data_IF_461307127856
#
_entry.id   IF_461307127856
#
_cell.length_a   1.000
_cell.length_b   1.000
_cell.length_c   1.000
_cell.angle_alpha   90.00
_cell.angle_beta   90.00
_cell.angle_gamma   90.00
#
_symmetry.space_group_name_H-M   'P 1'
#
loop_
_entity.id
_entity.type
_entity.pdbx_description
1 polymer ?
#
# COMPACT_ATOMS: atom_id res chain seq x y z
N UNK A 1 -16.05 11.29 6.14
CA UNK A 1 -15.79 10.50 5.91
C UNK A 1 -15.30 9.79 7.27
N UNK A 2 -15.33 8.31 7.09
CA UNK A 2 -14.91 7.93 8.08
C UNK A 2 -13.24 7.50 8.94
N UNK A 3 -13.70 7.24 10.03
CA UNK A 3 -11.94 7.81 10.50
C UNK A 3 -11.00 6.69 10.47
N UNK A 4 -11.73 5.45 9.96
CA UNK A 4 -10.58 4.33 9.71
C UNK A 4 -10.28 4.61 8.21
N UNK A 5 -11.10 5.16 7.45
CA UNK A 5 -10.58 5.45 5.99
C UNK A 5 -9.69 6.44 5.23
N UNK A 6 -8.40 6.25 4.70
CA UNK A 6 -7.09 6.84 4.01
C UNK A 6 -7.69 7.00 2.67
N UNK A 7 -7.71 7.67 1.93
CA UNK A 7 -7.79 8.00 0.22
C UNK A 7 -5.95 8.38 0.25
N UNK A 8 -5.39 7.36 -1.21
CA UNK A 8 -3.93 7.49 -1.53
C UNK A 8 -4.30 8.22 -2.84
N UNK A 9 -2.91 9.05 -2.80
CA UNK A 9 -2.89 9.96 -3.92
C UNK A 9 -3.06 9.39 -5.50
N UNK A 10 -2.77 8.20 -5.59
CA UNK A 10 -3.17 7.34 -6.73
C UNK A 10 -4.41 7.01 -7.53
N UNK A 11 -5.42 7.50 -6.47
CA UNK A 11 -6.83 7.59 -7.12
C UNK A 11 -6.91 8.59 -7.66
N UNK A 12 -6.15 9.31 -7.61
CA UNK A 12 -5.84 10.79 -8.81
C UNK A 12 -4.41 10.94 -9.53
N UNK A 13 -4.53 10.29 -10.55
CA UNK A 13 -2.94 10.31 -11.11
C UNK A 13 -2.72 11.35 -12.31
N UNK A 14 -1.59 11.82 -11.89
CA UNK A 14 -0.81 12.87 -12.51
C UNK A 14 -1.46 14.15 -11.95
N UNK A 15 -1.71 14.02 -11.03
CA UNK A 15 -2.12 15.41 -9.53
C UNK A 15 -1.45 15.93 -8.50
N UNK A 16 -0.59 16.73 -9.18
CA UNK A 16 0.22 17.57 -7.96
C UNK A 16 -0.21 17.76 -6.67
N UNK A 17 0.33 17.56 -5.98
CA UNK A 17 -0.03 17.83 -3.92
C UNK A 17 -1.10 18.61 -3.74
N UNK A 18 -0.60 20.19 -4.13
CA UNK A 18 -1.53 21.38 -4.02
C UNK A 18 -3.18 20.67 -4.75
N UNK A 19 -3.12 20.05 -6.35
CA UNK A 19 -4.58 19.28 -6.20
C UNK A 19 -5.07 17.99 -5.66
N UNK A 20 -4.46 17.48 -5.28
CA UNK A 20 -4.26 16.28 -4.44
C UNK A 20 -5.02 16.92 -2.95
N UNK A 21 -4.63 17.84 -2.34
CA UNK A 21 -4.94 18.54 -1.41
C UNK A 21 -6.33 19.04 -1.53
N UNK A 22 -6.91 19.51 -2.91
CA UNK A 22 -7.82 19.93 -2.89
C UNK A 22 -9.36 19.01 -2.72
N UNK A 23 -8.75 18.00 -3.66
CA UNK A 23 -9.37 16.55 -3.48
C UNK A 23 -9.78 16.22 -1.67
N UNK A 24 -8.89 16.13 -1.49
CA UNK A 24 -8.46 15.86 0.10
C UNK A 24 -9.88 15.85 0.73
N UNK A 25 -9.78 17.84 0.49
CA UNK A 25 -10.57 18.55 1.46
C UNK A 25 -11.80 18.43 0.99
N UNK A 26 -12.33 18.62 -0.50
CA UNK A 26 -13.54 18.01 -0.54
C UNK A 26 -14.00 16.49 -0.52
N UNK A 27 -13.18 15.71 -0.18
CA UNK A 27 -14.03 14.22 0.18
C UNK A 27 -13.31 14.33 1.76
N UNK A 28 -13.25 15.59 2.44
CA UNK A 28 -12.96 15.60 4.21
C UNK A 28 -12.43 14.64 4.57
N UNK A 29 -10.91 13.75 3.72
CA UNK A 29 -10.25 12.55 4.20
C UNK A 29 -9.00 13.49 4.98
N UNK A 30 -9.69 13.07 6.48
CA UNK A 30 -8.50 13.42 7.25
C UNK A 30 -6.90 12.28 7.42
N UNK A 31 -6.89 11.12 6.46
CA UNK A 31 -5.99 10.02 6.76
C UNK A 31 -5.89 9.83 5.18
N UNK A 32 -4.99 10.34 4.57
CA UNK A 32 -4.30 10.43 3.20
C UNK A 32 -3.02 9.31 3.28
N UNK A 33 -3.25 8.36 1.95
CA UNK A 33 -1.77 8.08 1.80
C UNK A 33 -0.80 8.49 0.42
N UNK A 34 0.32 8.54 0.17
CA UNK A 34 1.15 8.83 -1.33
C UNK A 34 2.43 7.92 -1.91
N UNK A 35 2.33 8.41 -2.62
CA UNK A 35 3.54 7.84 -3.60
C UNK A 35 5.04 8.60 -2.80
N UNK A 36 6.07 8.46 -2.84
CA UNK A 36 6.86 8.54 -2.36
C UNK A 36 7.53 9.68 -3.18
N UNK A 37 7.37 9.49 -4.84
CA UNK A 37 8.34 10.17 -5.49
C UNK A 37 7.25 12.31 -5.62
N UNK A 38 6.39 12.08 -5.10
CA UNK A 38 5.85 13.51 -4.84
C UNK A 38 6.38 14.02 -3.68
N UNK A 39 7.40 13.47 -2.94
CA UNK A 39 7.84 14.08 -1.58
C UNK A 39 9.93 14.03 -2.02
N UNK A 40 10.00 13.13 -2.76
CA UNK A 40 11.61 13.24 -3.45
C UNK A 40 12.00 13.75 -3.96
N UNK A 41 10.87 14.49 -4.86
CA UNK A 41 11.29 15.35 -6.66
C UNK A 41 11.21 16.19 -6.43
N UNK A 42 11.91 17.11 -7.13
CA UNK A 42 12.28 19.17 -6.92
C UNK A 42 11.41 19.58 -6.02
N UNK A 43 9.93 19.10 -6.31
CA UNK A 43 9.24 19.93 -5.48
C UNK A 43 8.76 19.37 -3.90
N UNK A 44 9.92 18.54 -3.48
CA UNK A 44 9.63 17.99 -2.54
C UNK A 44 9.38 18.17 -0.98
N UNK A 45 10.55 19.11 -1.11
CA UNK A 45 11.09 20.32 0.30
C UNK A 45 9.41 21.02 0.20
N UNK A 46 9.04 21.77 -0.71
CA UNK A 46 7.11 22.38 -0.78
C UNK A 46 6.53 21.18 -0.35
N UNK A 47 6.14 20.05 -1.02
CA UNK A 47 5.15 18.73 -0.41
C UNK A 47 5.33 18.77 0.79
N UNK A 48 6.82 18.38 1.60
CA UNK A 48 6.98 18.31 2.99
C UNK A 48 6.27 19.62 4.13
N UNK A 49 6.40 20.27 3.50
CA UNK A 49 5.89 21.55 4.30
C UNK A 49 4.47 21.56 4.10
N UNK A 50 3.88 21.52 2.81
CA UNK A 50 2.30 21.53 3.13
C UNK A 50 2.00 20.49 3.71
N UNK A 51 2.37 19.42 3.67
CA UNK A 51 1.80 18.29 4.42
C UNK A 51 2.11 18.50 6.38
N UNK A 52 2.98 18.89 6.36
CA UNK A 52 3.25 19.54 7.68
C UNK A 52 2.45 20.88 7.98
N UNK A 53 1.84 21.52 7.34
CA UNK A 53 0.89 22.40 7.26
C UNK A 53 -0.34 22.30 7.57
N UNK A 54 -0.78 20.85 7.07
CA UNK A 54 -2.17 20.29 6.59
C UNK A 54 -3.19 19.80 7.47
N UNK A 55 -4.46 19.56 7.17
CA UNK A 55 -5.05 18.99 8.45
C UNK A 55 -5.40 17.71 7.85
N UNK A 56 -4.07 16.96 7.12
CA UNK A 56 -4.47 15.47 7.01
C UNK A 56 -3.21 14.74 7.48
N UNK A 57 -3.63 13.90 8.37
CA UNK A 57 -2.62 12.56 8.43
C UNK A 57 -1.78 12.08 7.67
N UNK A 58 -0.94 11.65 7.01
CA UNK A 58 -0.33 10.73 6.39
C UNK A 58 0.02 8.90 7.10
N UNK A 59 -0.98 8.26 6.31
CA UNK A 59 -0.66 6.90 7.34
C UNK A 59 0.86 5.87 6.16
N UNK A 60 0.85 6.18 5.10
CA UNK A 60 1.24 5.01 4.75
C UNK A 60 1.82 6.12 3.20
N UNK A 61 3.34 5.85 2.83
CA UNK A 61 3.49 6.27 1.64
C UNK A 61 4.19 4.69 0.98
N UNK A 62 3.42 4.78 -0.49
CA UNK A 62 4.04 3.84 -1.39
C UNK A 62 5.54 4.13 -1.77
N UNK A 63 6.50 2.99 -2.07
CA UNK A 63 8.00 3.49 -2.35
C UNK A 63 8.39 1.71 -3.32
N UNK A 64 8.54 1.99 -4.91
CA UNK A 64 9.53 0.84 -5.66
C UNK A 64 10.77 0.91 -4.70
N UNK A 65 10.41 -0.57 -4.00
CA UNK A 65 12.54 -0.20 -3.47
C UNK A 65 13.28 -0.54 -4.59
N UNK A 66 12.83 -1.44 -5.77
CA UNK A 66 14.08 -1.37 -6.31
C UNK A 66 14.18 -0.13 -7.73
N UNK A 67 13.29 0.75 -8.12
CA UNK A 67 12.79 1.96 -8.99
C UNK A 67 12.33 1.17 -9.87
N UNK A 68 11.62 0.05 -10.08
CA UNK A 68 10.88 -0.68 -11.34
C UNK A 68 12.19 -1.48 -11.52
N UNK A 69 13.30 -1.94 -11.33
CA UNK A 69 14.59 -3.12 -11.76
C UNK A 69 13.99 -3.78 -11.08
N UNK A 70 14.64 -5.19 -11.12
CA UNK A 70 14.73 -6.03 -11.09
C UNK A 70 15.83 -6.42 -9.53
N UNK A 71 15.63 -7.41 -8.74
CA UNK A 71 16.41 -7.14 -7.69
C UNK A 71 17.57 -8.10 -8.41
N UNK A 72 18.60 -7.42 -7.72
CA UNK A 72 20.33 -7.40 -8.45
C UNK A 72 21.22 -7.95 -7.15
N UNK A 73 22.16 -9.07 -7.41
CA UNK A 73 22.76 -9.62 -6.34
C UNK A 73 24.33 -8.61 -6.74
N UNK A 74 24.30 -7.13 -6.56
CA UNK A 74 25.22 -6.63 -6.68
C UNK A 74 25.84 -5.66 -5.56
N UNK A 75 26.74 -5.86 -4.81
CA UNK A 75 27.02 -4.73 -3.56
C UNK A 75 26.60 -3.01 -4.24
N UNK A 76 26.84 -2.69 -5.36
CA UNK A 76 26.38 -1.54 -5.55
C UNK A 76 25.37 -0.95 -5.84
N UNK A 77 24.06 -2.35 -6.51
CA UNK A 77 22.60 -2.38 -6.50
C UNK A 77 21.97 -2.13 -4.58
N UNK A 78 22.51 -3.05 -4.24
CA UNK A 78 21.77 -2.95 -2.68
C UNK A 78 22.65 -2.19 -1.78
N UNK A 79 23.46 -1.54 -1.95
CA UNK A 79 23.64 0.12 -1.51
C UNK A 79 22.97 0.93 -2.25
N UNK A 80 22.56 1.12 -3.21
CA UNK A 80 21.84 2.58 -4.17
C UNK A 80 20.17 2.10 -3.51
N UNK A 81 20.08 0.99 -3.39
CA UNK A 81 18.72 0.88 -3.02
C UNK A 81 18.37 1.03 -1.40
N UNK A 82 19.70 0.88 -0.61
CA UNK A 82 19.30 0.93 0.99
C UNK A 82 19.68 2.18 0.87
N UNK A 83 19.70 2.69 0.41
CA UNK A 83 20.30 4.69 0.67
C UNK A 83 19.42 5.63 0.17
N UNK A 84 18.45 4.88 -1.33
CA UNK A 84 16.95 5.65 -1.56
C UNK A 84 15.92 5.10 -0.43
N UNK A 85 15.65 3.88 0.22
CA UNK A 85 14.76 3.75 1.06
C UNK A 85 15.28 4.20 2.61
N UNK A 86 16.61 4.99 3.07
CA UNK A 86 16.49 5.37 4.20
C UNK A 86 16.39 7.05 3.72
N UNK A 87 16.37 7.41 2.66
CA UNK A 87 15.47 8.82 2.48
C UNK A 87 14.25 9.04 2.50
N UNK A 88 13.31 7.87 2.03
CA UNK A 88 12.39 7.73 2.23
C UNK A 88 11.57 7.67 3.76
N UNK A 89 12.55 6.77 4.29
CA UNK A 89 12.29 6.70 5.92
C UNK A 89 12.47 7.90 7.09
N UNK A 90 13.38 8.58 6.20
CA UNK A 90 13.52 9.80 7.32
C UNK A 90 12.35 10.65 6.92
N UNK A 91 11.95 11.11 5.77
CA UNK A 91 10.80 12.11 5.21
C UNK A 91 10.00 11.08 5.60
N UNK A 92 9.57 10.28 5.62
CA UNK A 92 8.04 9.22 6.22
C UNK A 92 8.09 9.67 8.03
N UNK A 93 9.43 9.52 8.54
CA UNK A 93 9.17 10.22 10.09
C UNK A 93 8.91 11.34 9.84
N UNK A 94 9.53 12.54 9.37
CA UNK A 94 9.29 13.78 9.42
C UNK A 94 7.92 13.90 9.11
N UNK A 95 7.11 13.77 8.53
CA UNK A 95 6.20 13.76 8.31
C UNK A 95 4.77 12.85 8.84
N UNK A 96 5.46 12.19 10.53
CA UNK A 96 4.54 11.15 10.67
C UNK A 96 3.72 9.91 10.28
N UNK A 97 4.30 9.78 9.31
CA UNK A 97 3.53 8.55 8.71
C UNK A 97 4.01 7.27 9.79
N UNK A 98 2.91 6.08 9.71
CA UNK A 98 2.67 4.82 10.08
C UNK A 98 3.76 3.91 9.68
N UNK A 99 3.72 3.69 8.09
CA UNK A 99 4.25 2.93 6.97
C UNK A 99 4.94 3.49 6.22
N UNK A 100 5.63 2.62 5.51
CA UNK A 100 5.69 2.68 3.90
C UNK A 100 5.41 1.40 3.38
N UNK A 101 4.68 1.08 2.24
CA UNK A 101 4.44 -0.35 1.88
C UNK A 101 4.94 -0.34 0.67
N UNK A 102 5.83 -1.26 0.08
CA UNK A 102 6.98 -1.89 -0.70
C UNK A 102 6.36 -2.94 -1.79
N UNK A 103 7.00 -2.38 -2.94
CA UNK A 103 7.15 -3.39 -4.34
C UNK A 103 8.20 -3.66 -4.72
N UNK A 104 8.45 -5.06 -3.98
CA UNK A 104 9.90 -5.79 -4.12
C UNK A 104 11.04 -5.50 -4.86
N UNK A 105 10.77 -5.49 -6.11
CA UNK A 105 11.66 -5.63 -7.47
C UNK A 105 11.09 -6.59 -8.30
N UNK A 106 11.06 -7.06 -9.29
CA UNK A 106 10.91 -8.63 -10.11
C UNK A 106 12.25 -9.26 -10.05
N UNK A 107 12.45 -10.93 -9.75
CA UNK A 107 12.93 -11.63 -9.63
C UNK A 107 14.23 -11.68 -10.84
N UNK A 108 13.53 -11.40 -12.69
CA UNK A 108 14.36 -11.24 -13.47
C UNK A 108 14.36 -12.88 -13.86
N UNK A 109 15.74 -13.18 -14.17
CA UNK A 109 15.74 -14.59 -14.43
C UNK A 109 16.63 -15.62 -13.54
N UNK A 110 16.57 -15.47 -11.99
CA UNK A 110 16.49 -15.75 -10.47
C UNK A 110 15.14 -16.33 -10.16
N UNK A 111 15.49 -17.74 -9.27
CA UNK A 111 14.37 -18.40 -8.57
C UNK A 111 13.68 -16.97 -7.62
N UNK A 112 12.58 -17.32 -7.03
CA UNK A 112 11.88 -17.01 -6.14
C UNK A 112 12.81 -16.94 -4.88
N UNK A 113 13.12 -17.89 -4.31
CA UNK A 113 14.08 -18.35 -3.72
C UNK A 113 15.45 -17.13 -3.23
N UNK A 114 16.12 -17.04 -4.65
CA UNK A 114 17.36 -16.46 -4.55
C UNK A 114 17.02 -14.98 -4.72
N UNK A 115 16.01 -14.31 -5.44
CA UNK A 115 15.85 -13.02 -5.40
C UNK A 115 14.75 -12.18 -3.88
N UNK A 116 14.33 -13.80 -3.12
CA UNK A 116 13.82 -13.41 -1.52
C UNK A 116 15.25 -13.35 -0.74
N UNK A 117 16.02 -14.18 -1.24
CA UNK A 117 17.48 -13.66 -0.43
C UNK A 117 18.00 -12.47 -0.55
N UNK A 118 18.19 -11.84 -1.62
CA UNK A 118 18.33 -10.55 -1.93
C UNK A 118 17.87 -9.47 -1.54
N UNK A 119 16.25 -9.77 -1.46
CA UNK A 119 15.53 -8.54 -1.14
C UNK A 119 15.94 -8.58 0.43
N UNK A 120 15.65 -10.18 1.15
CA UNK A 120 15.81 -10.19 2.52
C UNK A 120 17.62 -8.98 3.30
N UNK A 121 18.33 -9.63 2.76
CA UNK A 121 19.76 -8.84 2.54
C UNK A 121 19.47 -7.42 2.57
N UNK A 122 18.83 -7.07 1.67
CA UNK A 122 19.15 -5.61 1.13
C UNK A 122 18.40 -5.16 2.07
N UNK A 123 17.38 -5.18 2.23
CA UNK A 123 16.07 -4.55 3.54
C UNK A 123 16.32 -4.79 4.77
N UNK A 124 17.44 -5.74 5.22
CA UNK A 124 17.51 -5.63 6.89
C UNK A 124 17.99 -4.70 7.45
N UNK A 125 19.52 -3.79 6.73
CA UNK A 125 19.42 -2.50 8.02
C UNK A 125 18.18 -1.41 7.91
N UNK A 126 17.42 -1.60 6.99
CA UNK A 126 16.63 -0.38 6.55
C UNK A 126 15.23 -0.53 7.95
N UNK A 127 15.18 -2.42 7.60
CA UNK A 127 14.24 -2.21 8.92
C UNK A 127 14.58 -1.96 10.51
N UNK A 128 16.14 -1.84 10.48
CA UNK A 128 16.36 -1.66 11.78
C UNK A 128 16.03 -0.06 12.14
N UNK A 129 16.67 0.78 11.23
CA UNK A 129 16.25 2.46 11.22
C UNK A 129 15.20 2.25 11.15
N UNK A 130 13.58 2.12 10.10
CA UNK A 130 12.49 2.15 9.79
C UNK A 130 11.93 1.88 11.57
N UNK A 131 12.26 0.76 11.92
CA UNK A 131 12.02 1.13 13.68
C UNK A 131 12.28 1.71 14.34
N UNK A 132 13.07 2.15 14.49
CA UNK A 132 14.01 3.30 15.16
C UNK A 132 13.38 4.80 15.15
N UNK A 133 12.89 4.98 13.50
CA UNK A 133 12.14 5.71 13.49
C UNK A 133 10.69 5.82 13.60
N UNK A 134 10.16 4.80 13.88
CA UNK A 134 8.64 4.54 14.21
C UNK A 134 8.22 4.28 13.12
N UNK A 135 8.32 3.67 12.15
CA UNK A 135 7.65 3.69 10.63
C UNK A 135 7.65 2.39 10.09
N UNK A 136 7.17 2.04 9.81
CA UNK A 136 6.78 0.70 9.71
C UNK A 136 7.09 0.25 8.54
N UNK A 137 8.07 -1.04 7.79
CA UNK A 137 8.66 -1.45 6.84
C UNK A 137 7.41 -2.70 6.33
N UNK A 138 6.19 -2.57 5.30
CA UNK A 138 5.43 -3.13 4.62
C UNK A 138 6.02 -3.65 3.24
N UNK A 139 5.52 -5.51 2.78
CA UNK A 139 5.38 -5.18 1.45
C UNK A 139 3.79 -5.59 0.94
N UNK A 140 3.33 -5.14 0.25
CA UNK A 140 2.04 -5.39 -0.66
C UNK A 140 1.95 -7.14 -1.49
N UNK A 141 0.91 -7.60 -1.24
CA UNK A 141 0.67 -8.16 -2.42
C UNK A 141 0.44 -8.11 -3.63
N UNK A 142 0.46 -8.37 -4.58
CA UNK A 142 0.41 -7.52 -6.11
C UNK A 142 0.30 -8.71 -7.22
N UNK A 143 -1.26 -8.66 -8.55
CA UNK A 143 -1.18 -9.24 -9.02
C UNK A 143 0.25 -10.64 -9.81
N UNK A 144 0.30 -11.33 -10.46
CA UNK A 144 1.28 -11.79 -10.82
C UNK A 144 1.45 -11.17 -12.25
N UNK A 145 0.87 -10.39 -12.91
CA UNK A 145 1.47 -9.45 -14.26
C UNK A 145 1.80 -8.69 -13.56
N UNK A 146 2.88 -8.24 -12.53
CA UNK A 146 3.62 -7.35 -11.91
C UNK A 146 5.29 -8.19 -11.61
N UNK A 147 5.17 -9.50 -12.40
CA UNK A 147 6.42 -10.15 -11.99
C UNK A 147 7.69 -8.93 -12.46
N UNK A 148 7.12 -8.45 -13.19
CA UNK A 148 8.54 -7.77 -13.60
C UNK A 148 8.90 -6.45 -12.25
N UNK A 149 8.11 -5.93 -11.71
CA UNK A 149 8.80 -5.00 -10.73
C UNK A 149 8.14 -5.88 -9.14
N UNK A 150 7.46 -7.20 -9.36
CA UNK A 150 7.41 -7.65 -7.77
C UNK A 150 7.43 -9.04 -7.58
N UNK A 151 7.98 -10.04 -6.45
CA UNK A 151 8.05 -11.25 -6.34
C UNK A 151 7.00 -11.52 -5.11
N UNK A 152 5.89 -10.73 -4.66
CA UNK A 152 4.92 -11.16 -3.80
C UNK A 152 3.96 -11.19 -4.14
N UNK A 153 3.47 -12.56 -4.75
CA UNK A 153 2.07 -12.42 -6.15
C UNK A 153 0.95 -13.15 -5.35
N UNK A 154 0.93 -13.63 -3.91
CA UNK A 154 -0.05 -14.19 -3.10
C UNK A 154 0.31 -13.65 -1.35
N UNK A 155 -1.17 -13.45 -1.07
CA UNK A 155 -1.12 -13.49 0.19
C UNK A 155 -0.21 -14.17 1.33
N UNK A 156 -0.72 -15.06 0.99
CA UNK A 156 0.68 -16.55 1.35
C UNK A 156 2.69 -16.00 1.36
N UNK A 157 2.35 -15.92 -0.41
CA UNK A 157 3.95 -15.69 -0.22
C UNK A 157 4.32 -14.41 0.34
N UNK A 158 3.53 -13.38 0.29
CA UNK A 158 3.73 -11.95 0.54
C UNK A 158 4.24 -12.18 2.11
N UNK A 159 3.12 -12.97 2.97
CA UNK A 159 3.05 -13.38 4.58
C UNK A 159 4.62 -14.14 4.88
N UNK A 160 5.06 -15.37 3.88
CA UNK A 160 6.43 -16.00 4.17
C UNK A 160 7.84 -14.62 3.45
N UNK A 161 7.76 -14.10 3.30
CA UNK A 161 8.58 -13.58 2.53
C UNK A 161 8.71 -12.19 3.72
N UNK A 162 7.48 -11.50 4.51
CA UNK A 162 7.58 -10.57 5.35
C UNK A 162 8.08 -11.68 6.80
N UNK A 163 7.64 -12.93 7.04
CA UNK A 163 8.37 -13.54 8.35
C UNK A 163 10.03 -13.31 8.02
N UNK A 164 10.31 -14.00 6.32
CA UNK A 164 11.98 -14.20 6.49
C UNK A 164 12.96 -12.51 6.54
N UNK A 165 11.98 -11.57 6.11
CA UNK A 165 12.46 -10.32 5.77
C UNK A 165 12.64 -9.50 7.29
N UNK A 166 11.14 -9.98 8.04
CA UNK A 166 11.21 -8.94 9.45
C UNK A 166 10.57 -7.50 9.04
N UNK A 167 9.53 -7.34 7.48
CA UNK A 167 8.96 -6.62 7.43
C UNK A 167 7.53 -6.70 8.08
N UNK A 168 6.47 -5.93 7.82
CA UNK A 168 5.40 -6.33 8.07
C UNK A 168 4.54 -6.59 6.98
N UNK A 169 2.96 -6.78 6.74
CA UNK A 169 2.37 -6.81 5.57
C UNK A 169 1.53 -5.63 5.30
N UNK A 170 1.04 -5.34 4.24
CA UNK A 170 0.33 -4.51 3.62
C UNK A 170 -0.67 -5.69 2.84
N UNK A 171 -2.17 -5.48 3.07
CA UNK A 171 -2.96 -6.42 2.17
C UNK A 171 -3.75 -5.77 1.62
N UNK A 172 -3.71 -6.00 -0.13
CA UNK A 172 -4.24 -5.56 -1.29
C UNK A 172 -5.45 -6.26 -1.49
N UNK A 173 -6.57 -6.18 -0.98
CA UNK A 173 -7.87 -7.29 -1.11
C UNK A 173 -8.18 -7.71 -2.29
N UNK A 174 -7.68 -6.57 -3.52
CA UNK A 174 -7.61 -6.78 -5.17
C UNK A 174 -7.57 -7.95 -5.67
N UNK A 175 -5.83 -8.05 -4.65
CA UNK A 175 -5.08 -8.76 -5.39
C UNK A 175 -4.97 -10.33 -5.01
N UNK A 176 -5.86 -10.52 -3.97
CA UNK A 176 -6.13 -11.85 -3.11
C UNK A 176 -7.29 -12.32 -3.03
N UNK A 177 -8.40 -11.79 -3.76
CA UNK A 177 -9.50 -12.20 -3.36
C UNK A 177 -9.92 -13.44 -3.36
N UNK A 178 -9.33 -13.74 -4.72
CA UNK A 178 -9.67 -15.25 -5.05
C UNK A 178 -8.73 -16.39 -4.79
N UNK A 179 -7.73 -16.12 -4.23
CA UNK A 179 -6.70 -17.23 -3.13
C UNK A 179 -7.40 -18.10 -2.47
N UNK A 180 -7.17 -19.52 -2.97
CA UNK A 180 -7.66 -20.75 -2.06
C UNK A 180 -6.95 -20.56 -0.43
N UNK A 181 -7.69 -20.51 0.96
CA UNK A 181 -7.36 -20.54 2.31
C UNK A 181 -6.69 -18.52 2.30
N UNK A 182 -7.52 -18.20 1.79
CA UNK A 182 -7.36 -16.52 2.11
C UNK A 182 -7.70 -16.14 3.49
N UNK A 183 -8.89 -16.76 3.86
CA UNK A 183 -9.14 -16.70 5.72
C UNK A 183 -7.83 -16.94 6.27
N UNK A 184 -6.83 -18.16 6.01
CA UNK A 184 -5.91 -18.40 6.91
C UNK A 184 -4.62 -17.41 6.75
N UNK A 185 -4.54 -17.24 5.26
CA UNK A 185 -3.74 -16.76 4.82
C UNK A 185 -3.52 -14.66 5.79
N UNK A 186 -4.60 -14.54 6.10
CA UNK A 186 -5.26 -13.37 6.36
C UNK A 186 -5.05 -13.17 8.01
N UNK A 187 -5.02 -14.68 8.59
CA UNK A 187 -5.36 -15.11 10.09
C UNK A 187 -3.34 -14.59 10.49
N UNK A 188 -2.82 -15.63 9.09
CA UNK A 188 -1.28 -15.46 9.53
C UNK A 188 -0.54 -14.20 9.57
N UNK A 189 -1.12 -13.54 8.57
CA UNK A 189 -0.62 -12.03 8.69
C UNK A 189 -0.75 -11.17 9.55
N UNK A 190 -1.45 -11.66 10.55
CA UNK A 190 -2.43 -9.89 11.35
C UNK A 190 -1.38 -10.07 12.26
N UNK A 191 -0.09 -10.58 12.77
CA UNK A 191 0.83 -10.40 13.72
C UNK A 191 1.80 -9.09 12.82
N UNK A 192 1.70 -9.04 11.78
CA UNK A 192 2.57 -7.93 10.83
C UNK A 192 1.79 -7.19 9.82
N UNK A 193 0.74 -6.95 9.99
CA UNK A 193 -0.35 -6.21 8.93
C UNK A 193 -0.64 -4.90 9.57
N UNK A 194 0.09 -4.55 8.67
CA UNK A 194 0.09 -2.44 8.82
C UNK A 194 -0.69 -2.09 8.21
N UNK A 195 -1.02 -2.44 7.02
CA UNK A 195 -1.88 -1.88 6.03
C UNK A 195 -3.10 -2.47 5.49
N UNK A 196 -3.98 -2.38 4.96
CA UNK A 196 -5.33 -3.10 4.25
C UNK A 196 -5.48 -2.00 3.05
N UNK A 197 -5.57 -2.10 1.64
CA UNK A 197 -6.04 -1.40 0.74
C UNK A 197 -7.32 -2.43 0.02
N UNK A 198 -7.99 -1.36 0.05
CA UNK A 198 -9.02 -1.77 -0.37
C UNK A 198 -9.90 -0.99 -2.12
N UNK A 199 -10.30 -1.78 -2.78
CA UNK A 199 -11.12 -1.40 -4.21
C UNK A 199 -11.72 -2.77 -4.09
N UNK A 200 -12.82 -2.58 -5.60
CA UNK A 200 -13.35 -3.57 -6.24
C UNK A 200 -13.00 -4.32 -7.74
N UNK A 201 -13.47 -5.67 -7.99
CA UNK A 201 -12.89 -5.70 -9.42
C UNK A 201 -14.10 -5.96 -10.14
N UNK A 202 -14.27 -5.76 -11.26
CA UNK A 202 -15.72 -5.90 -12.52
C UNK A 202 -15.40 -7.18 -13.20
N UNK A 203 -15.90 -8.37 -13.63
CA UNK A 203 -15.73 -9.83 -14.09
C UNK A 203 -15.80 -9.22 -15.45
N UNK A 204 -14.72 -9.64 -16.11
CA UNK A 204 -14.42 -9.46 -17.44
C UNK A 204 -13.35 -8.11 -17.86
N UNK A 205 -12.96 -7.92 -16.52
CA UNK A 205 -11.64 -6.71 -16.71
C UNK A 205 -10.70 -7.61 -16.48
N UNK A 206 -9.62 -7.08 -17.99
CA UNK A 206 -8.60 -8.57 -18.22
C UNK A 206 -7.11 -7.61 -17.92
N UNK A 207 -7.23 -6.30 -17.98
CA UNK A 207 -6.05 -5.45 -17.83
C UNK A 207 -5.87 -5.29 -16.58
N UNK A 208 -4.46 -4.26 -16.58
CA UNK A 208 -4.32 -3.74 -15.42
C UNK A 208 -3.48 -2.55 -15.61
N UNK A 209 -3.77 -1.29 -14.43
CA UNK A 209 -4.50 -1.20 -13.37
C UNK A 209 -5.98 -1.66 -13.86
N UNK A 210 -7.13 -2.34 -12.92
CA UNK A 210 -8.65 -2.81 -13.15
C UNK A 210 -9.15 -2.30 -11.89
N UNK A 211 -8.95 -1.76 -11.47
CA UNK A 211 -9.83 -1.34 -10.22
C UNK A 211 -11.13 -0.61 -9.97
N UNK A 212 -12.10 -0.98 -9.26
CA UNK A 212 -13.39 -0.73 -9.82
C UNK A 212 -14.09 0.24 -8.62
N UNK A 213 -15.52 1.06 -8.26
CA UNK A 213 -15.44 1.42 -7.04
C UNK A 213 -16.27 0.36 -5.81
N UNK A 214 -15.66 0.21 -4.50
CA UNK A 214 -16.30 -0.86 -3.65
C UNK A 214 -17.41 -1.00 -3.90
N UNK A 215 -18.28 -2.03 -3.87
CA UNK A 215 -19.80 -2.32 -4.41
C UNK A 215 -20.19 -2.35 -5.77
N UNK A 216 -19.31 -1.79 -6.75
CA UNK A 216 -19.71 -2.11 -7.96
C UNK A 216 -19.08 -2.85 -8.48
N UNK A 217 -18.32 -4.09 -8.04
CA UNK A 217 -17.69 -5.39 -8.46
C UNK A 217 -17.96 -6.51 -7.75
N UNK A 218 -17.51 -8.09 -7.94
CA UNK A 218 -17.66 -8.88 -7.57
C UNK A 218 -16.30 -9.30 -5.78
N UNK A 219 -15.95 -8.72 -5.09
CA UNK A 219 -14.92 -9.14 -4.47
C UNK A 219 -16.31 -9.11 -3.21
N UNK A 220 -15.94 -10.10 -2.87
CA UNK A 220 -17.21 -10.12 -1.36
C UNK A 220 -16.15 -9.46 0.15
N UNK A 221 -16.14 -8.35 -0.17
CA UNK A 221 -15.71 -7.02 0.47
C UNK A 221 -16.23 -7.18 2.01
N UNK A 222 -17.62 -7.06 2.25
CA UNK A 222 -18.32 -7.45 3.67
C UNK A 222 -17.19 -8.91 3.80
N UNK A 223 -17.57 -9.50 3.70
CA UNK A 223 -16.66 -11.29 4.06
C UNK A 223 -15.57 -10.90 4.36
N UNK A 224 -14.30 -10.48 3.45
CA UNK A 224 -12.92 -10.41 4.04
C UNK A 224 -13.02 -9.07 4.66
N UNK A 225 -13.45 -8.17 4.63
CA UNK A 225 -13.32 -7.03 5.79
C UNK A 225 -13.50 -7.71 6.93
N UNK A 226 -14.53 -8.46 7.65
CA UNK A 226 -15.37 -8.99 8.14
C UNK A 226 -13.78 -10.13 8.81
N UNK A 227 -13.19 -10.68 8.03
CA UNK A 227 -12.54 -11.98 8.33
C UNK A 227 -10.98 -11.03 9.04
N UNK A 228 -10.63 -9.87 8.40
CA UNK A 228 -9.49 -8.96 8.92
C UNK A 228 -9.97 -8.49 10.09
N UNK A 229 -10.89 -7.85 10.57
CA UNK A 229 -11.87 -7.18 11.43
C UNK A 229 -11.68 -8.52 13.06
N UNK A 230 -12.28 -9.61 12.58
CA UNK A 230 -12.21 -10.70 13.58
C UNK A 230 -10.71 -11.42 13.59
N UNK A 231 -10.13 -11.34 12.96
CA UNK A 231 -8.55 -11.70 12.99
C UNK A 231 -7.62 -10.37 13.84
N UNK A 232 -8.19 -9.46 14.18
CA UNK A 232 -7.82 -8.15 15.08
C UNK A 232 -7.25 -6.78 14.69
N UNK A 233 -7.35 -7.15 13.78
CA UNK A 233 -6.81 -5.78 12.69
C UNK A 233 -7.75 -4.28 12.92
N UNK A 234 -6.37 -3.30 13.37
CA UNK A 234 -6.80 -1.78 14.07
C UNK A 234 -6.46 -0.85 13.54
N UNK A 235 -6.28 -1.42 11.78
CA UNK A 235 -5.34 -0.28 11.40
C UNK A 235 -6.71 0.44 10.71
N UNK A 236 -5.69 1.43 9.36
CA UNK A 236 -6.83 2.08 8.18
C UNK A 236 -7.06 0.97 7.18
N UNK A 237 -8.28 1.07 6.63
CA UNK A 237 -8.18 0.64 5.20
C UNK A 237 -8.25 1.47 3.94
N UNK A 238 -7.08 1.53 3.15
CA UNK A 238 -6.67 2.78 2.08
C UNK A 238 -7.63 1.99 0.87
N UNK A 239 -7.65 3.48 0.31
CA UNK A 239 -8.46 3.24 -0.99
C UNK A 239 -7.65 3.51 -1.88
N UNK A 240 -7.43 2.51 -2.63
CA UNK A 240 -6.67 2.41 -3.63
C UNK A 240 -7.28 2.32 -4.63
N UNK A 241 -7.80 3.10 -5.53
CA UNK A 241 -8.62 3.13 -6.67
C UNK A 241 -7.86 4.02 -8.02
N UNK A 242 -7.64 3.07 -8.96
CA UNK A 242 -6.77 3.11 -10.24
C UNK A 242 -7.32 1.98 -11.15
N UNK A 243 -7.14 2.96 -12.28
CA UNK A 243 -7.73 2.42 -14.25
C UNK A 243 -8.62 3.09 -14.52
N UNK A 244 -9.24 2.50 -15.73
CA UNK A 244 -9.48 3.27 -16.52
C UNK A 244 -11.46 3.98 -16.30
N UNK A 245 -12.16 2.77 -15.33
CA UNK A 245 -13.27 3.00 -14.30
C UNK A 245 -13.26 4.37 -13.37
N UNK A 246 -11.92 4.18 -12.95
CA UNK A 246 -11.90 5.59 -11.84
C UNK A 246 -11.50 6.79 -12.59
N UNK A 247 -10.38 6.65 -13.29
CA UNK A 247 -10.10 8.30 -14.00
C UNK A 247 -9.81 9.40 -13.12
N UNK A 248 -9.38 9.04 -11.88
CA UNK A 248 -9.39 10.16 -10.80
C UNK A 248 -10.69 10.75 -10.76
N UNK A 249 -11.77 10.49 -10.59
CA UNK A 249 -13.31 11.60 -10.54
C UNK A 249 -13.39 11.17 -8.95
N UNK A 250 -13.07 12.20 -8.09
CA UNK A 250 -13.63 12.80 -6.90
C UNK A 250 -14.91 12.18 -6.96
N UNK A 251 -16.34 12.20 -7.52
CA UNK A 251 -17.50 10.98 -7.46
C UNK A 251 -17.33 10.19 -6.87
N UNK A 252 -16.13 9.05 -7.86
CA UNK A 252 -15.91 7.72 -7.93
C UNK A 252 -15.41 7.33 -6.21
N UNK A 253 -14.34 8.05 -5.84
CA UNK A 253 -13.70 8.42 -4.91
C UNK A 253 -14.52 8.14 -3.54
N UNK A 254 -15.56 9.31 -3.37
CA UNK A 254 -16.45 9.42 -2.81
C UNK A 254 -17.50 8.42 -2.36
N UNK A 255 -18.16 8.10 -3.53
CA UNK A 255 -18.50 6.72 -3.13
C UNK A 255 -17.98 5.92 -2.61
N UNK A 256 -16.69 5.60 -3.03
CA UNK A 256 -15.93 4.76 -2.21
C UNK A 256 -15.72 4.62 -1.10
N UNK A 257 -15.57 5.70 -0.55
CA UNK A 257 -15.35 6.19 0.95
C UNK A 257 -17.03 6.15 1.68
N UNK A 258 -17.99 6.42 0.87
CA UNK A 258 -19.14 6.05 1.48
C UNK A 258 -19.55 4.74 2.05
N UNK A 259 -19.05 4.22 0.34
CA UNK A 259 -19.83 2.20 0.75
C UNK A 259 -18.64 1.50 1.81
N UNK A 260 -17.17 1.76 1.94
CA UNK A 260 -16.27 1.53 2.71
C UNK A 260 -16.99 1.75 3.99
N UNK A 261 -17.12 2.79 4.07
CA UNK A 261 -17.56 3.81 5.34
C UNK A 261 -18.85 2.75 6.11
N UNK A 262 -20.06 2.38 5.08
CA UNK A 262 -21.17 2.18 5.59
C UNK A 262 -20.88 0.44 6.20
N UNK A 263 -19.70 -0.31 5.17
CA UNK A 263 -19.50 -1.60 5.73
C UNK A 263 -18.67 -1.36 7.27
N UNK A 264 -17.71 -0.54 6.90
CA UNK A 264 -17.18 -1.03 8.68
C UNK A 264 -17.95 -0.86 9.75
N UNK A 265 -19.03 0.47 9.26
CA UNK A 265 -19.96 0.39 10.63
C UNK A 265 -20.74 -0.65 10.59
N UNK A 266 -21.06 -1.45 9.95
CA UNK A 266 -21.93 -2.49 10.22
C UNK A 266 -21.44 -3.82 10.62
N UNK A 267 -19.97 -3.84 10.65
CA UNK A 267 -19.33 -4.43 11.43
C UNK A 267 -18.94 -4.11 12.69
N UNK A 268 -19.29 -3.28 12.55
CA UNK A 268 -18.94 -2.75 14.55
C UNK A 268 -18.16 -2.00 14.53
N UNK A 269 -16.85 -1.60 13.06
CA UNK A 269 -15.96 -1.20 13.18
C UNK A 269 -16.03 0.78 13.50
N UNK A 270 -15.74 1.32 14.70
CA UNK A 270 -15.98 2.77 14.82
C UNK A 270 -14.69 3.22 14.30
N UNK A 271 -15.32 4.64 13.80
CA UNK A 271 -14.38 5.98 13.36
C UNK A 271 -13.55 6.41 14.44
#
# INVERSE_FOLDING_TARGET
>A
MHDKISVHSICFPGDSLAKLAQHWRALQARRVSLSSDLVLGDDGAAAREFLNAGDHRLETMTHPFTAGRHLEDSEEFISCVREQLDRVIEIAASLGAQSIYMLTGGHGSSSWEEAAAIFCEAVAPCVARARAAGVALLIENAPPLYADIHIAHSLRDTVALAEMSGVGVCIDIFSCWTEAGLKESIERSMPRCGLVQVSDYVYGDRGLPSRAVPGDGAIPLQRIIGWIAKAGYKGVFDLELIGPRINGQESQVARSAEYVGSLLRSLGIEG
#
